data_IF_589927973290
#
_entry.id   IF_589927973290
#
_cell.length_a   1.000
_cell.length_b   1.000
_cell.length_c   1.000
_cell.angle_alpha   90.00
_cell.angle_beta   90.00
_cell.angle_gamma   90.00
#
_symmetry.space_group_name_H-M   'P 1'
#
loop_
_entity.id
_entity.type
_entity.pdbx_description
1 polymer ?
#
# COMPACT_ATOMS: atom_id res chain seq x y z
N UNK A 1 -6.97 63.44 44.16
CA UNK A 1 -7.20 61.99 44.12
C UNK A 1 -9.00 61.32 43.47
N UNK A 2 -8.69 61.81 41.57
CA UNK A 2 -9.99 60.43 41.65
C UNK A 2 -9.61 59.15 41.04
N UNK A 3 -10.33 58.41 41.21
CA UNK A 3 -10.42 56.73 40.88
C UNK A 3 -10.19 56.10 39.33
N UNK A 4 -9.28 55.62 39.40
CA UNK A 4 -8.70 54.91 38.16
C UNK A 4 -10.16 54.10 37.51
N UNK A 5 -10.44 54.23 36.25
CA UNK A 5 -11.37 53.44 35.60
C UNK A 5 -10.59 52.31 35.04
N UNK A 6 -11.67 51.09 35.05
CA UNK A 6 -11.27 49.42 34.82
C UNK A 6 -12.09 49.56 33.33
N UNK A 7 -11.37 50.04 32.21
CA UNK A 7 -12.03 49.65 31.33
C UNK A 7 -11.85 48.28 30.74
N UNK A 8 -13.45 47.30 30.69
CA UNK A 8 -13.54 45.74 30.27
C UNK A 8 -12.99 45.77 28.61
N UNK A 9 -11.92 44.90 28.65
CA UNK A 9 -11.69 43.99 27.50
C UNK A 9 -12.53 42.81 27.06
N UNK A 10 -12.85 42.55 26.21
CA UNK A 10 -13.79 41.51 25.87
C UNK A 10 -12.80 40.21 25.37
N UNK A 11 -12.59 39.34 26.18
CA UNK A 11 -11.60 38.42 25.62
C UNK A 11 -11.87 37.53 24.28
N UNK A 12 -11.33 37.51 23.65
CA UNK A 12 -11.82 37.62 21.91
C UNK A 12 -10.74 35.91 22.19
N UNK A 13 -12.06 35.03 22.25
CA UNK A 13 -11.68 33.66 21.90
C UNK A 13 -11.02 33.13 20.65
N UNK A 14 -10.14 33.17 20.03
CA UNK A 14 -9.50 32.60 18.84
C UNK A 14 -9.88 30.96 18.35
N UNK A 15 -10.49 30.78 18.07
CA UNK A 15 -11.04 29.03 17.77
C UNK A 15 -9.95 28.64 16.69
N UNK A 16 -8.41 28.19 17.12
CA UNK A 16 -7.60 27.68 16.61
C UNK A 16 -8.06 26.36 16.09
N UNK A 17 -9.08 26.04 15.39
CA UNK A 17 -9.28 24.51 14.99
C UNK A 17 -7.89 24.15 13.81
N UNK A 18 -6.84 23.18 14.30
CA UNK A 18 -6.20 22.77 13.38
C UNK A 18 -6.99 22.21 11.99
N UNK A 19 -6.55 23.45 10.68
CA UNK A 19 -6.81 22.72 9.40
C UNK A 19 -6.61 21.57 9.20
N UNK A 20 -7.08 20.82 8.83
CA UNK A 20 -6.41 19.26 8.09
C UNK A 20 -5.93 19.28 6.99
N UNK A 21 -4.87 20.19 6.68
CA UNK A 21 -4.64 20.52 5.46
C UNK A 21 -4.00 18.79 4.36
N UNK A 22 -4.84 18.29 4.19
CA UNK A 22 -4.17 17.24 2.78
C UNK A 22 -3.21 17.76 2.31
N UNK A 23 -1.71 16.97 2.79
CA UNK A 23 -0.84 17.32 2.05
C UNK A 23 -1.16 16.93 0.03
N UNK A 24 -0.75 17.95 -0.68
CA UNK A 24 -1.20 17.58 -2.32
C UNK A 24 0.01 16.52 -2.21
N UNK A 25 -1.06 15.46 -2.97
CA UNK A 25 -0.81 14.13 -4.05
C UNK A 25 0.57 15.04 -4.76
N UNK A 26 1.86 14.30 -4.88
CA UNK A 26 2.91 14.82 -5.41
C UNK A 26 2.07 14.82 -7.33
N UNK A 27 2.55 15.59 -8.07
CA UNK A 27 1.84 15.38 -9.25
C UNK A 27 2.54 14.13 -10.19
N UNK A 28 1.66 13.34 -10.80
CA UNK A 28 1.96 12.29 -11.56
C UNK A 28 2.40 12.66 -12.93
N UNK A 29 4.30 12.53 -12.96
CA UNK A 29 4.88 12.84 -13.98
C UNK A 29 3.65 12.22 -15.08
N UNK A 30 3.22 13.19 -16.21
CA UNK A 30 2.23 12.72 -17.47
C UNK A 30 3.66 12.44 -18.51
N UNK A 31 5.06 12.44 -18.79
CA UNK A 31 5.84 11.88 -19.58
C UNK A 31 6.47 11.20 -18.61
N UNK A 32 7.26 9.90 -19.25
CA UNK A 32 7.76 8.95 -18.47
C UNK A 32 9.37 9.21 -19.72
N UNK A 33 10.38 10.31 -18.64
CA UNK A 33 11.23 10.91 -18.83
C UNK A 33 12.74 9.69 -18.49
N UNK A 34 12.41 8.46 -19.06
CA UNK A 34 13.67 7.68 -18.48
C UNK A 34 15.22 7.95 -18.97
N UNK A 35 15.37 9.39 -19.33
CA UNK A 35 16.36 10.06 -19.66
C UNK A 35 16.86 10.30 -18.34
N UNK A 36 15.70 11.26 -17.33
CA UNK A 36 16.11 11.44 -16.30
C UNK A 36 16.26 10.55 -15.27
N UNK A 37 15.79 10.09 -15.18
CA UNK A 37 15.38 8.88 -14.25
C UNK A 37 17.28 8.13 -14.06
N UNK A 38 17.89 8.02 -15.22
CA UNK A 38 19.16 7.55 -15.50
C UNK A 38 20.01 8.43 -15.14
N UNK A 39 20.04 9.49 -15.15
CA UNK A 39 20.58 10.24 -14.92
C UNK A 39 20.96 10.72 -13.23
N UNK A 40 19.60 10.43 -12.86
CA UNK A 40 19.40 10.48 -11.32
C UNK A 40 19.93 9.27 -10.84
N UNK A 41 20.10 8.39 -11.24
CA UNK A 41 20.36 6.67 -10.79
C UNK A 41 22.08 6.94 -11.14
N UNK A 42 22.85 7.64 -11.91
CA UNK A 42 24.19 7.57 -12.22
C UNK A 42 25.02 8.04 -10.89
N UNK A 43 24.31 8.74 -10.16
CA UNK A 43 25.40 8.85 -8.71
C UNK A 43 24.43 8.70 -7.06
N UNK A 44 24.19 7.04 -7.87
CA UNK A 44 23.27 6.78 -6.19
C UNK A 44 24.44 5.83 -5.43
N UNK A 45 25.08 6.25 -4.33
CA UNK A 45 25.75 5.93 -3.37
C UNK A 45 25.43 4.18 -3.54
N UNK A 46 26.55 3.78 -3.33
CA UNK A 46 26.87 2.24 -3.21
C UNK A 46 26.17 1.72 -1.98
N UNK A 47 25.41 1.97 -0.68
CA UNK A 47 24.96 1.37 0.13
C UNK A 47 23.59 2.97 0.64
N UNK A 48 22.53 2.32 0.63
CA UNK A 48 21.01 2.96 0.40
C UNK A 48 20.34 2.43 1.66
N UNK A 49 19.59 3.23 2.42
CA UNK A 49 18.55 3.13 3.63
C UNK A 49 17.48 2.40 2.71
N UNK A 50 16.31 1.33 2.85
CA UNK A 50 15.31 0.83 2.48
C UNK A 50 14.81 1.01 3.67
N UNK A 51 13.20 1.76 3.20
CA UNK A 51 12.11 1.57 4.60
C UNK A 51 10.99 1.52 3.48
N UNK A 52 10.38 0.65 4.68
CA UNK A 52 9.09 0.46 4.44
C UNK A 52 7.62 2.16 3.89
N UNK A 53 7.76 1.79 2.31
CA UNK A 53 6.56 2.90 2.13
C UNK A 53 5.04 2.53 2.51
N UNK A 54 4.74 3.02 3.75
CA UNK A 54 3.14 2.32 4.49
C UNK A 54 2.28 3.27 3.88
N UNK A 55 1.72 2.84 2.60
CA UNK A 55 0.75 2.53 2.09
C UNK A 55 -0.91 1.99 2.58
N UNK A 56 -1.36 2.25 3.71
CA UNK A 56 -2.66 1.33 4.22
C UNK A 56 -3.74 0.89 3.37
N UNK A 57 -3.96 1.61 2.17
CA UNK A 57 -4.61 0.66 0.89
C UNK A 57 -4.08 -0.30 0.15
N UNK A 58 -2.82 0.01 -0.01
CA UNK A 58 -2.13 -1.09 -0.99
C UNK A 58 -1.55 -2.42 0.23
N UNK A 59 -1.37 -1.84 1.08
CA UNK A 59 -1.44 -2.69 2.69
C UNK A 59 -2.53 -3.93 2.27
N UNK A 60 -3.64 -3.26 2.55
CA UNK A 60 -4.65 -3.99 2.57
C UNK A 60 -5.41 -4.57 1.12
N UNK A 61 -5.40 -4.13 0.22
CA UNK A 61 -5.91 -4.69 -1.04
C UNK A 61 -4.72 -5.08 -2.17
N UNK A 62 -3.44 -4.94 -2.04
CA UNK A 62 -2.51 -5.48 -2.77
C UNK A 62 -2.13 -6.82 -2.86
N UNK A 63 -1.44 -6.93 -3.54
CA UNK A 63 -0.86 -8.50 -3.86
C UNK A 63 0.71 -8.33 -3.24
N UNK A 64 1.11 -9.85 -2.84
CA UNK A 64 1.88 -10.24 -2.39
C UNK A 64 3.23 -10.36 -3.86
N UNK A 65 4.59 -9.68 -3.38
CA UNK A 65 5.38 -9.85 -4.52
C UNK A 65 6.07 -10.83 -5.07
N UNK A 66 5.43 -11.88 -4.38
CA UNK A 66 6.11 -13.08 -5.06
C UNK A 66 4.11 -14.17 -5.43
N UNK A 67 3.37 -13.38 -5.71
CA UNK A 67 1.94 -13.91 -5.92
C UNK A 67 2.25 -14.11 -7.33
N UNK A 68 1.10 -14.82 -7.60
CA UNK A 68 0.84 -15.67 -8.85
C UNK A 68 0.41 -14.16 -9.86
N UNK A 69 -0.51 -13.60 -8.95
CA UNK A 69 -0.35 -11.68 -9.54
C UNK A 69 0.45 -11.37 -10.02
N UNK A 70 1.62 -10.94 -9.44
CA UNK A 70 2.60 -10.25 -9.68
C UNK A 70 3.15 -11.04 -10.92
N UNK A 71 3.55 -12.01 -10.73
CA UNK A 71 4.40 -12.84 -12.28
C UNK A 71 3.18 -12.70 -13.52
N UNK A 72 2.10 -12.87 -13.45
CA UNK A 72 1.47 -13.11 -14.10
C UNK A 72 1.18 -11.70 -15.06
N UNK A 73 0.91 -10.92 -14.14
CA UNK A 73 0.65 -9.55 -14.85
C UNK A 73 1.52 -8.35 -14.25
N UNK A 74 2.05 -8.44 -13.19
CA UNK A 74 3.65 -7.13 -13.58
C UNK A 74 4.85 -7.28 -14.04
N UNK A 75 4.86 -8.89 -14.29
CA UNK A 75 6.33 -9.19 -14.59
C UNK A 75 6.54 -8.30 -16.36
N UNK A 76 4.87 -8.40 -17.31
CA UNK A 76 4.96 -7.99 -18.37
C UNK A 76 5.04 -6.51 -18.60
N UNK A 77 5.24 -5.53 -17.45
CA UNK A 77 5.03 -4.18 -17.07
C UNK A 77 6.54 -3.95 -16.36
N UNK A 78 6.54 -4.35 -15.41
CA UNK A 78 7.68 -4.18 -15.11
C UNK A 78 9.12 -4.47 -15.24
N UNK A 79 8.68 -5.85 -16.27
CA UNK A 79 10.26 -6.61 -16.36
C UNK A 79 10.90 -7.36 -15.40
N UNK A 80 11.92 -8.45 -16.30
CA UNK A 80 11.94 -9.48 -15.01
C UNK A 80 13.09 -9.09 -13.80
N UNK A 81 13.60 -7.96 -14.35
CA UNK A 81 14.91 -7.59 -13.32
C UNK A 81 14.46 -6.84 -12.00
N UNK A 82 13.30 -5.76 -12.12
CA UNK A 82 12.61 -5.46 -11.57
C UNK A 82 11.72 -5.74 -10.87
N UNK A 83 10.93 -6.72 -10.97
CA UNK A 83 10.03 -7.47 -10.37
C UNK A 83 10.96 -8.50 -9.59
N UNK A 84 12.46 -9.17 -9.40
CA UNK A 84 13.15 -9.94 -8.64
C UNK A 84 13.79 -8.87 -7.81
N UNK A 85 13.89 -7.32 -7.87
CA UNK A 85 14.38 -6.72 -7.14
C UNK A 85 13.22 -6.22 -6.16
N UNK A 86 11.76 -5.91 -6.39
CA UNK A 86 10.65 -6.15 -5.47
C UNK A 86 10.60 -6.93 -4.72
N UNK A 87 11.02 -7.78 -4.92
CA UNK A 87 11.01 -9.17 -4.21
C UNK A 87 11.98 -9.33 -3.04
N UNK A 88 13.14 -9.18 -3.48
CA UNK A 88 14.50 -8.51 -2.54
C UNK A 88 13.84 -7.91 -1.67
N UNK A 89 13.73 -6.69 -1.75
CA UNK A 89 12.86 -5.65 -1.14
C UNK A 89 12.35 -5.95 0.18
N UNK A 90 11.19 -6.82 -0.71
CA UNK A 90 9.41 -7.66 0.26
C UNK A 90 10.63 -8.22 1.40
N UNK A 91 11.33 -9.13 0.92
CA UNK A 91 12.19 -10.28 1.84
C UNK A 91 13.11 -9.55 2.46
N UNK A 92 13.89 -8.00 2.53
CA UNK A 92 14.44 -7.47 3.28
C UNK A 92 13.40 -6.82 4.31
N UNK A 93 12.57 -6.04 3.86
CA UNK A 93 11.17 -5.32 5.07
C UNK A 93 10.77 -6.47 5.54
N UNK A 94 10.67 -8.13 5.17
CA UNK A 94 9.97 -8.64 6.32
C UNK A 94 10.93 -8.93 7.49
N UNK A 95 12.07 -9.17 7.24
CA UNK A 95 13.54 -9.48 8.13
C UNK A 95 13.34 -8.21 9.06
N UNK A 96 13.43 -7.23 8.36
CA UNK A 96 13.91 -5.61 9.35
C UNK A 96 12.32 -4.60 8.67
N UNK A 97 11.77 -4.93 9.37
CA UNK A 97 10.45 -3.97 9.32
C UNK A 97 10.20 -2.74 9.21
N UNK A 98 11.43 -1.72 10.17
CA UNK A 98 11.76 -0.84 10.11
C UNK A 98 12.60 0.05 9.30
N UNK A 99 13.12 -0.88 8.70
CA UNK A 99 14.11 -0.83 7.28
C UNK A 99 15.28 -1.42 7.49
N UNK A 100 16.37 -1.36 6.49
CA UNK A 100 18.01 -1.68 6.63
C UNK A 100 18.87 -1.04 5.65
N UNK A 101 19.83 -1.07 5.59
CA UNK A 101 20.76 -0.95 4.47
C UNK A 101 21.38 -2.46 3.65
N UNK A 102 21.26 -1.76 2.15
CA UNK A 102 21.16 -1.97 1.06
C UNK A 102 22.51 -1.98 0.18
N UNK A 103 23.49 -2.87 0.26
CA UNK A 103 24.47 -2.74 -0.87
C UNK A 103 24.05 -3.33 -1.76
N UNK A 104 23.80 -2.08 -3.11
CA UNK A 104 23.33 -2.08 -4.44
C UNK A 104 24.10 -3.43 -5.40
N UNK A 105 25.58 -3.32 -5.04
CA UNK A 105 26.74 -3.79 -6.13
C UNK A 105 26.18 -5.46 -5.79
N UNK A 106 26.02 -5.69 -4.12
CA UNK A 106 25.36 -6.78 -3.36
C UNK A 106 23.76 -7.30 -4.30
N UNK A 107 23.31 -6.57 -3.99
CA UNK A 107 22.24 -6.94 -4.84
C UNK A 107 21.72 -7.10 -6.09
N UNK A 108 22.99 -6.75 -6.83
CA UNK A 108 22.70 -6.41 -8.11
C UNK A 108 23.32 -7.75 -9.03
N UNK A 109 24.27 -8.36 -7.93
CA UNK A 109 25.04 -9.10 -7.95
C UNK A 109 23.83 -10.67 -7.77
N UNK A 110 23.36 -10.59 -6.51
CA UNK A 110 22.60 -11.81 -6.59
C UNK A 110 21.69 -11.65 -7.49
N UNK A 111 20.80 -10.89 -8.25
CA UNK A 111 20.04 -10.89 -9.08
C UNK A 111 20.87 -11.17 -10.76
N UNK A 112 21.70 -11.63 -10.42
CA UNK A 112 22.45 -12.23 -11.76
C UNK A 112 23.30 -10.74 -13.00
N UNK A 113 22.92 -9.29 -12.46
CA UNK A 113 23.64 -8.55 -12.78
C UNK A 113 25.18 -7.90 -12.74
N UNK A 114 25.82 -7.52 -13.26
CA UNK A 114 27.11 -6.97 -13.16
C UNK A 114 27.04 -5.49 -12.65
N UNK A 115 27.66 -5.37 -11.92
CA UNK A 115 27.69 -4.11 -11.30
C UNK A 115 28.68 -3.36 -11.41
N UNK A 116 29.74 -3.61 -12.55
CA UNK A 116 30.89 -2.66 -13.16
C UNK A 116 29.90 -1.44 -13.38
N UNK A 117 30.67 -0.31 -13.56
CA UNK A 117 30.39 0.88 -14.22
C UNK A 117 30.50 0.62 -15.59
N UNK A 118 29.13 1.39 -15.93
CA UNK A 118 29.25 1.15 -17.47
C UNK A 118 28.37 -0.27 -17.69
N UNK A 119 28.42 -1.17 -16.96
CA UNK A 119 27.36 -2.47 -17.45
C UNK A 119 26.21 -2.03 -16.34
N UNK A 120 26.19 -1.26 -15.77
CA UNK A 120 25.13 -1.25 -14.50
C UNK A 120 23.81 -0.70 -15.23
N UNK A 121 23.73 -0.53 -16.04
CA UNK A 121 22.77 0.53 -16.77
C UNK A 121 21.23 -0.35 -16.59
N UNK A 122 21.80 -1.93 -16.61
CA UNK A 122 20.40 -2.77 -16.51
C UNK A 122 19.66 -2.68 -14.74
N UNK A 123 20.94 -2.66 -14.05
CA UNK A 123 20.29 -2.83 -12.78
C UNK A 123 19.87 -0.97 -12.73
N UNK A 124 20.38 -0.25 -12.72
CA UNK A 124 20.04 1.40 -12.73
C UNK A 124 18.30 1.00 -13.40
N UNK A 125 18.03 0.92 -14.16
CA UNK A 125 17.00 0.35 -15.45
C UNK A 125 16.13 -0.06 -14.64
N UNK A 126 16.52 -1.16 -13.48
CA UNK A 126 15.39 -1.62 -12.72
C UNK A 126 14.73 -1.58 -11.79
N UNK A 127 16.04 -0.38 -11.06
CA UNK A 127 15.24 0.84 -9.94
C UNK A 127 14.87 1.71 -10.48
N UNK A 128 15.07 2.73 -11.34
CA UNK A 128 13.93 3.30 -12.28
C UNK A 128 12.44 3.01 -12.59
N UNK A 129 12.45 1.51 -12.77
CA UNK A 129 11.38 1.09 -13.31
C UNK A 129 10.23 0.68 -12.07
N UNK A 130 11.12 0.40 -11.05
CA UNK A 130 10.23 0.31 -9.46
C UNK A 130 10.16 1.62 -8.86
N UNK A 131 10.65 2.53 -9.22
CA UNK A 131 10.35 3.93 -8.72
C UNK A 131 9.02 4.55 -9.60
N UNK A 132 9.58 4.43 -11.24
CA UNK A 132 7.70 4.96 -12.17
C UNK A 132 6.91 4.48 -12.04
N UNK A 133 6.69 2.84 -11.73
CA UNK A 133 5.50 2.29 -11.53
C UNK A 133 4.79 2.35 -9.96
N UNK A 134 5.93 3.09 -9.50
CA UNK A 134 5.34 3.52 -8.13
C UNK A 134 5.34 2.03 -6.61
N UNK A 135 6.42 1.53 -7.12
CA UNK A 135 7.10 0.22 -5.93
C UNK A 135 7.70 0.59 -5.15
N UNK A 136 8.48 1.86 -5.64
CA UNK A 136 9.76 2.88 -4.99
C UNK A 136 9.05 4.19 -4.86
N UNK A 137 9.93 5.30 -3.79
CA UNK A 137 9.75 5.95 -3.66
C UNK A 137 11.37 6.61 -3.45
N UNK A 138 12.12 7.49 -4.23
CA UNK A 138 13.01 7.91 -3.68
C UNK A 138 13.24 8.74 -2.50
N UNK A 139 14.25 8.74 -1.70
CA UNK A 139 14.10 9.86 -0.38
C UNK A 139 15.83 10.15 -0.67
N UNK A 140 16.57 10.79 0.53
CA UNK A 140 17.69 11.41 0.41
C UNK A 140 18.78 10.58 0.48
N UNK A 141 18.36 9.41 0.97
CA UNK A 141 19.30 8.87 1.85
C UNK A 141 18.93 6.83 0.84
N UNK A 142 18.06 6.60 0.30
CA UNK A 142 17.71 5.76 -0.01
C UNK A 142 16.37 5.33 -0.84
N UNK A 143 15.36 4.38 -0.28
CA UNK A 143 14.16 4.35 -1.21
C UNK A 143 13.25 4.33 -0.26
N UNK A 144 12.08 4.70 -0.11
CA UNK A 144 10.56 3.95 0.39
C UNK A 144 10.00 3.24 -0.10
N UNK A 145 9.81 1.66 0.13
CA UNK A 145 9.30 0.52 -0.61
C UNK A 145 8.00 -0.07 -0.56
N UNK A 146 7.05 -0.30 -1.03
CA UNK A 146 6.05 -0.77 -0.84
C UNK A 146 6.40 -2.49 -0.48
N UNK A 147 5.74 -2.78 0.67
CA UNK A 147 5.51 -4.32 0.97
C UNK A 147 4.55 -5.24 0.04
N UNK A 148 3.58 -4.68 -0.50
CA UNK A 148 2.58 -4.89 -1.08
C UNK A 148 2.61 -4.12 -2.92
N UNK A 149 2.74 -5.19 -3.75
CA UNK A 149 1.87 -4.35 -5.05
C UNK A 149 1.05 -4.40 -5.39
N UNK A 150 0.40 -3.28 -5.54
CA UNK A 150 -1.03 -2.51 -6.16
C UNK A 150 -1.35 -3.09 -7.35
N UNK A 151 -2.67 -3.12 -7.96
CA UNK A 151 -3.46 -3.86 -8.61
C UNK A 151 -3.34 -3.54 -10.02
N UNK A 152 -2.74 -3.96 -10.87
CA UNK A 152 -2.15 -3.41 -12.10
C UNK A 152 -3.90 -2.31 -12.89
N UNK A 153 -3.31 -0.85 -12.45
CA UNK A 153 -4.14 -0.44 -13.52
C UNK A 153 -4.33 0.05 -15.07
N UNK A 154 -5.43 0.24 -15.24
CA UNK A 154 -6.28 0.14 -16.84
C UNK A 154 -5.20 0.66 -17.87
N UNK A 155 -4.40 1.47 -17.16
CA UNK A 155 -3.60 2.72 -18.21
C UNK A 155 -1.94 1.33 -18.74
N UNK A 156 -1.66 0.34 -17.78
CA UNK A 156 -0.73 -0.87 -18.28
C UNK A 156 -1.28 -1.84 -18.53
N UNK A 157 -2.39 -2.57 -18.16
CA UNK A 157 -2.91 -2.96 -18.75
C UNK A 157 -3.10 -3.21 -20.11
N UNK A 158 -3.24 -1.96 -20.70
CA UNK A 158 -3.26 -2.02 -22.23
C UNK A 158 -1.90 -2.55 -23.09
N UNK A 159 -0.89 -2.64 -22.24
CA UNK A 159 0.14 -3.12 -22.60
C UNK A 159 0.26 -4.31 -22.57
N UNK A 160 -0.14 -5.31 -22.07
CA UNK A 160 -0.27 -6.69 -22.06
C UNK A 160 -0.70 -7.22 -23.38
N UNK A 161 -0.57 -8.87 -23.31
CA UNK A 161 -1.20 -9.13 -24.79
C UNK A 161 -2.72 -9.38 -24.06
N UNK A 162 -3.71 -10.01 -25.07
CA UNK A 162 -4.58 -9.70 -25.41
C UNK A 162 -4.85 -10.98 -24.39
N UNK A 163 -4.52 -12.20 -23.93
CA UNK A 163 -4.70 -13.64 -23.49
C UNK A 163 -4.24 -12.78 -21.76
N UNK A 164 -3.51 -12.21 -21.81
CA UNK A 164 -3.16 -11.84 -19.75
C UNK A 164 -4.47 -10.96 -19.59
N UNK A 165 -5.04 -10.11 -20.84
CA UNK A 165 -5.77 -9.00 -19.90
C UNK A 165 -7.35 -9.34 -19.75
N UNK A 166 -7.71 -10.43 -21.05
CA UNK A 166 -8.50 -11.59 -20.36
C UNK A 166 -8.37 -12.35 -18.86
N UNK A 167 -7.28 -12.63 -19.03
CA UNK A 167 -7.23 -13.95 -18.05
C UNK A 167 -7.46 -12.66 -16.57
N UNK A 168 -6.64 -10.92 -16.75
CA UNK A 168 -6.83 -10.49 -15.79
C UNK A 168 -8.33 -9.76 -15.08
N UNK A 169 -8.80 -9.84 -15.94
CA UNK A 169 -10.60 -9.48 -16.16
C UNK A 169 -11.28 -10.85 -15.13
N UNK A 170 -10.97 -11.93 -15.44
CA UNK A 170 -10.66 -13.39 -14.77
C UNK A 170 -10.62 -13.64 -13.70
N UNK A 171 -9.63 -13.19 -13.02
CA UNK A 171 -8.80 -13.10 -11.65
C UNK A 171 -9.46 -12.14 -11.04
N UNK A 172 -9.87 -10.85 -11.40
CA UNK A 172 -10.29 -10.44 -10.73
C UNK A 172 -12.01 -10.67 -10.89
N UNK A 173 -12.31 -11.09 -11.68
CA UNK A 173 -13.73 -12.13 -11.16
C UNK A 173 -13.95 -13.01 -10.25
N UNK A 174 -13.09 -13.80 -10.54
CA UNK A 174 -12.60 -14.82 -9.22
C UNK A 174 -12.50 -14.41 -7.59
N UNK A 175 -11.30 -13.43 -7.53
CA UNK A 175 -11.06 -13.30 -6.36
C UNK A 175 -12.16 -12.18 -6.05
N UNK A 176 -13.07 -11.60 -6.52
CA UNK A 176 -14.34 -10.62 -6.25
C UNK A 176 -14.97 -10.97 -5.45
N UNK A 177 -15.05 -12.91 -6.20
CA UNK A 177 -15.85 -13.99 -5.05
C UNK A 177 -15.72 -14.04 -3.75
N UNK A 178 -13.92 -14.23 -3.98
CA UNK A 178 -13.76 -14.45 -2.53
C UNK A 178 -13.61 -13.40 -1.64
N UNK A 179 -13.29 -12.12 -1.73
CA UNK A 179 -13.01 -11.26 -0.90
C UNK A 179 -14.60 -10.48 -0.69
N UNK A 180 -15.09 -10.62 0.12
CA UNK A 180 -16.59 -10.27 0.61
C UNK A 180 -16.60 -8.37 0.21
N UNK A 181 -17.44 -7.98 -0.32
CA UNK A 181 -17.64 -7.07 -0.87
C UNK A 181 -18.26 -6.02 0.55
N UNK A 182 -17.30 -5.20 0.19
CA UNK A 182 -17.20 -3.80 1.16
C UNK A 182 -18.63 -3.42 2.07
N UNK A 183 -19.88 -3.63 1.12
CA UNK A 183 -20.95 -3.47 1.36
C UNK A 183 -21.33 -5.01 2.18
N UNK A 184 -21.04 -6.13 1.87
CA UNK A 184 -21.17 -7.40 2.57
C UNK A 184 -20.64 -7.27 4.03
N UNK A 185 -19.88 -6.79 4.19
CA UNK A 185 -18.81 -6.97 5.30
C UNK A 185 -19.40 -6.10 6.66
N UNK A 186 -19.78 -4.34 6.00
CA UNK A 186 -20.72 -3.69 6.24
C UNK A 186 -21.57 -3.50 6.89
N UNK A 187 -22.81 -4.77 6.12
CA UNK A 187 -23.77 -5.19 6.57
C UNK A 187 -23.71 -6.35 8.09
N UNK A 188 -22.72 -7.13 7.24
CA UNK A 188 -22.00 -8.21 8.72
C UNK A 188 -21.86 -7.60 10.03
N UNK A 189 -20.89 -6.66 9.86
CA UNK A 189 -21.03 -5.73 10.80
C UNK A 189 -21.94 -5.33 11.77
N UNK A 190 -22.93 -4.28 10.99
CA UNK A 190 -23.86 -3.53 11.52
C UNK A 190 -25.07 -4.71 11.90
N UNK A 191 -25.40 -5.70 11.42
CA UNK A 191 -25.98 -7.15 12.27
C UNK A 191 -25.28 -7.59 13.10
N UNK A 192 -24.13 -7.66 13.76
CA UNK A 192 -23.17 -7.88 14.74
C UNK A 192 -23.73 -7.41 16.07
N UNK A 193 -23.16 -5.99 15.95
CA UNK A 193 -23.40 -4.73 16.27
C UNK A 193 -24.73 -4.90 17.07
N UNK A 194 -26.09 -4.77 16.37
CA UNK A 194 -27.34 -4.38 16.27
C UNK A 194 -27.66 -5.90 17.62
N UNK A 195 -27.20 -7.17 16.96
CA UNK A 195 -27.63 -8.35 17.77
C UNK A 195 -27.02 -8.40 19.76
N UNK A 196 -25.53 -8.23 19.45
CA UNK A 196 -24.52 -7.69 20.58
C UNK A 196 -25.47 -6.81 21.07
N UNK A 197 -26.03 -5.44 21.21
CA UNK A 197 -26.85 -4.60 21.62
C UNK A 197 -27.70 -5.27 22.42
N UNK A 198 -28.28 -6.36 21.77
CA UNK A 198 -29.98 -6.29 21.92
C UNK A 198 -29.46 -7.83 23.13
N UNK A 199 -28.60 -7.76 23.99
CA UNK A 199 -28.16 -9.01 24.79
C UNK A 199 -27.77 -10.47 24.58
N UNK A 200 -27.60 -10.97 22.76
CA UNK A 200 -27.16 -12.26 22.37
C UNK A 200 -25.45 -11.81 22.64
N UNK A 201 -25.10 -13.46 22.85
CA UNK A 201 -23.68 -13.51 23.19
C UNK A 201 -23.25 -13.88 21.94
N UNK A 202 -21.79 -13.78 21.79
CA UNK A 202 -20.75 -13.27 20.43
C UNK A 202 -21.53 -15.40 19.97
N UNK A 203 -21.30 -16.49 20.39
CA UNK A 203 -21.75 -17.84 20.04
C UNK A 203 -22.64 -17.28 19.58
N UNK A 204 -24.07 -17.41 19.71
CA UNK A 204 -25.27 -16.79 18.98
C UNK A 204 -25.67 -16.14 17.73
N UNK A 205 -24.72 -14.71 17.68
CA UNK A 205 -24.07 -13.81 16.73
C UNK A 205 -23.90 -14.65 15.29
N UNK A 206 -22.51 -15.52 16.02
CA UNK A 206 -21.90 -16.38 15.35
C UNK A 206 -22.79 -17.16 14.61
N UNK A 207 -23.86 -18.02 15.13
CA UNK A 207 -24.43 -18.87 14.53
C UNK A 207 -25.50 -18.22 13.64
N UNK A 208 -26.35 -17.33 14.32
CA UNK A 208 -26.96 -16.30 13.54
C UNK A 208 -27.10 -15.80 12.22
N UNK A 209 -25.71 -15.12 11.97
CA UNK A 209 -24.65 -14.76 11.06
C UNK A 209 -24.49 -15.76 9.70
N UNK A 210 -24.06 -16.92 9.93
CA UNK A 210 -24.03 -18.24 9.73
C UNK A 210 -25.38 -18.54 9.00
N UNK A 211 -26.75 -18.71 9.88
CA UNK A 211 -27.82 -18.80 9.04
C UNK A 211 -28.24 -18.04 7.81
N UNK A 212 -28.14 -17.31 8.29
CA UNK A 212 -28.03 -15.91 7.42
C UNK A 212 -27.04 -15.91 5.98
N UNK A 213 -26.04 -16.57 5.81
CA UNK A 213 -25.08 -17.31 4.93
C UNK A 213 -24.27 -16.71 4.49
N UNK A 214 -24.12 -16.20 5.63
CA UNK A 214 -22.78 -15.00 5.94
C UNK A 214 -21.33 -15.98 5.98
N UNK A 215 -20.51 -15.67 5.49
CA UNK A 215 -18.99 -16.20 5.47
C UNK A 215 -18.42 -16.45 6.79
N UNK A 216 -17.56 -17.34 6.93
CA UNK A 216 -17.12 -17.42 8.41
C UNK A 216 -15.84 -16.47 8.37
N UNK A 217 -15.11 -16.14 7.42
CA UNK A 217 -13.96 -14.87 7.29
C UNK A 217 -14.73 -13.33 7.92
N UNK A 218 -16.07 -13.51 7.31
CA UNK A 218 -16.52 -12.27 7.41
C UNK A 218 -17.62 -12.16 9.14
N UNK A 219 -17.76 -13.08 9.39
CA UNK A 219 -18.21 -13.09 10.71
C UNK A 219 -17.71 -13.16 11.69
N UNK A 220 -16.21 -13.69 11.67
CA UNK A 220 -15.13 -13.32 12.52
C UNK A 220 -14.89 -11.49 12.77
N UNK A 221 -14.46 -11.34 11.54
CA UNK A 221 -14.21 -10.04 11.31
C UNK A 221 -15.64 -9.11 12.04
N UNK A 222 -16.67 -9.38 11.62
CA UNK A 222 -17.50 -8.14 11.98
C UNK A 222 -17.59 -7.99 13.64
N UNK A 223 -17.72 -9.41 14.32
CA UNK A 223 -17.47 -10.00 15.83
C UNK A 223 -16.10 -8.92 16.42
N UNK A 224 -15.52 -8.60 16.12
CA UNK A 224 -14.12 -8.01 16.70
C UNK A 224 -14.55 -6.92 16.12
N UNK A 225 -15.00 -6.20 15.34
CA UNK A 225 -15.09 -5.40 15.14
C UNK A 225 -16.39 -4.52 15.95
N UNK A 226 -17.15 -5.49 16.38
CA UNK A 226 -17.94 -4.88 16.91
C UNK A 226 -17.94 -5.02 18.64
N UNK A 227 -16.89 -5.85 19.14
CA UNK A 227 -16.74 -5.89 20.43
C UNK A 227 -15.60 -4.90 20.83
N UNK A 228 -14.71 -4.34 19.66
CA UNK A 228 -13.56 -3.33 19.85
C UNK A 228 -14.08 -1.90 19.67
N UNK A 229 -15.55 -2.21 20.00
CA UNK A 229 -16.46 -0.88 19.82
C UNK A 229 -16.69 -0.41 21.16
N UNK A 230 -16.44 0.60 21.53
CA UNK A 230 -16.40 0.82 22.83
C UNK A 230 -17.87 1.81 23.29
N UNK A 231 -18.81 1.93 22.61
CA UNK A 231 -19.96 2.61 22.36
C UNK A 231 -21.12 1.62 21.95
N UNK A 232 -20.72 0.03 22.31
CA UNK A 232 -21.54 -0.90 21.73
C UNK A 232 -22.64 -1.55 22.77
N UNK A 233 -22.23 -1.04 24.31
CA UNK A 233 -23.06 -1.29 25.67
C UNK A 233 -23.52 -0.32 26.23
#
# INVERSE_FOLDING_TARGET
MPPTDLSDQPLTLTDSSPSSASLPLPPIPTRLDFANIEATLTDIPRQLIVRPWIDPVTESTGHDPHSRYVELFWLGVLGPTATWLIRRFADGLEMFPDGYELDLHETAQAIGLSALPGKSAAFARALGRCVLFGMAHRNDDGFDVRRMVPSLEYRHLKRLPEHLRLAHVEWHHEHRIDQPSVVERQRAEAVAEALLRTGDDAPTVERRLSLLGIRPDIIVAALRSAQANPYAA
#
